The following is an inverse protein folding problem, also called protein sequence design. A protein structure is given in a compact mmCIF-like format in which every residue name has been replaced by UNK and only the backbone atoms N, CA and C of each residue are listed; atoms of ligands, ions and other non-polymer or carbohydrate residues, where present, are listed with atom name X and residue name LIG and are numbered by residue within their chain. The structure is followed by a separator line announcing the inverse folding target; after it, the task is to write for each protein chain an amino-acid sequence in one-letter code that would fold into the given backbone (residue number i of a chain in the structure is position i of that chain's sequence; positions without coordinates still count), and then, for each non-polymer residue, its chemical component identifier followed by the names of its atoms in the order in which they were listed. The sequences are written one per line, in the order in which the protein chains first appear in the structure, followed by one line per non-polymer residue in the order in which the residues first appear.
data_IF_290389980711
#
_entry.id   IF_290389980711
#
_cell.length_a   1.000
_cell.length_b   1.000
_cell.length_c   1.000
_cell.angle_alpha   90.00
_cell.angle_beta   90.00
_cell.angle_gamma   90.00
#
_symmetry.space_group_name_H-M   'P 1'
#
loop_
_entity.id
_entity.type
_entity.pdbx_description
1 polymer ?
#
# COMPACT_ATOMS: atom_id res chain seq x y z
N UNK A 1 1.19 4.55 8.79
CA UNK A 1 -0.22 4.14 9.55
C UNK A 1 -1.33 4.57 8.34
N UNK A 2 -1.44 5.10 7.53
CA UNK A 2 -2.82 5.41 6.31
C UNK A 2 -2.52 4.54 5.62
N UNK A 3 -1.85 3.78 5.32
CA UNK A 3 -1.72 2.30 3.94
C UNK A 3 -2.71 1.37 5.02
N UNK A 4 -2.52 0.78 6.73
CA UNK A 4 -2.53 0.10 7.31
C UNK A 4 -4.22 0.18 7.86
N UNK A 5 -4.83 1.40 7.48
CA UNK A 5 -5.74 2.09 8.19
C UNK A 5 -6.87 1.86 6.86
N UNK A 6 -6.21 2.73 5.82
CA UNK A 6 -6.93 2.27 4.09
C UNK A 6 -7.07 0.47 3.96
N UNK A 7 -5.98 -0.49 4.11
CA UNK A 7 -6.49 -1.28 3.89
C UNK A 7 -7.51 -2.30 4.88
N UNK A 8 -7.40 -1.51 6.06
CA UNK A 8 -8.30 -2.14 6.83
C UNK A 8 -9.82 -1.81 6.29
N UNK A 9 -10.31 -1.03 5.87
CA UNK A 9 -11.60 0.05 5.42
C UNK A 9 -11.73 -0.51 4.43
N UNK A 10 -11.01 -1.33 3.72
CA UNK A 10 -11.56 -2.07 2.43
C UNK A 10 -11.34 -3.61 2.58
N UNK A 11 -11.29 -4.10 3.93
CA UNK A 11 -11.66 -5.15 4.24
C UNK A 11 -10.87 -6.46 3.80
N UNK A 12 -9.02 -5.96 3.56
CA UNK A 12 -8.89 -6.61 3.50
C UNK A 12 -7.39 -6.78 3.99
N UNK A 13 -6.72 -8.29 4.28
CA UNK A 13 -5.46 -8.81 4.60
C UNK A 13 -4.38 -8.22 4.05
N UNK A 14 -2.97 -7.90 4.78
CA UNK A 14 -1.52 -7.70 3.89
C UNK A 14 -1.33 -8.94 3.04
N UNK A 15 -1.77 -10.37 2.84
CA UNK A 15 -1.90 -11.06 2.15
C UNK A 15 -2.75 -11.07 1.13
N UNK A 16 -4.00 -10.71 0.96
CA UNK A 16 -4.85 -10.36 0.23
C UNK A 16 -3.87 -8.70 -0.88
N UNK A 17 -4.18 -8.09 -0.14
CA UNK A 17 -3.57 -7.10 -0.82
C UNK A 17 -2.28 -7.46 -1.60
N UNK A 18 -1.17 -8.15 -1.48
CA UNK A 18 -0.08 -8.43 -1.87
C UNK A 18 -0.60 -9.14 -2.55
N UNK A 19 -1.89 -10.26 -2.91
CA UNK A 19 -1.98 -10.89 -4.02
C UNK A 19 -2.65 -10.39 -5.13
N UNK A 20 -3.26 -9.17 -4.63
CA UNK A 20 -4.28 -7.97 -5.66
C UNK A 20 -3.04 -7.15 -6.50
N UNK A 21 -1.82 -7.22 -5.47
CA UNK A 21 -0.82 -6.04 -6.59
C UNK A 21 -0.04 -7.12 -7.39
N UNK A 22 0.11 -8.56 -6.92
CA UNK A 22 0.52 -9.27 -8.08
C UNK A 22 -0.29 -9.78 -9.35
N UNK A 23 -1.44 -9.85 -9.16
CA UNK A 23 -2.41 -10.57 -10.04
C UNK A 23 -2.90 -9.18 -11.19
N UNK A 24 -3.65 -7.99 -10.35
CA UNK A 24 -3.46 -6.60 -11.65
C UNK A 24 -2.61 -5.63 -11.97
N UNK A 25 -1.10 -6.03 -11.24
CA UNK A 25 -0.46 -5.10 -11.38
C UNK A 25 1.21 -5.61 -11.56
N UNK A 26 1.26 -7.18 -11.87
CA UNK A 26 2.84 -8.16 -11.20
C UNK A 26 3.37 -7.60 -9.75
N UNK A 27 3.15 -6.65 -9.39
CA UNK A 27 4.55 -6.43 -8.70
C UNK A 27 4.03 -7.36 -7.55
N UNK A 28 5.11 -7.73 -7.46
CA UNK A 28 5.70 -9.08 -5.86
C UNK A 28 6.02 -7.93 -5.12
N UNK A 29 5.06 -8.26 -3.88
CA UNK A 29 6.05 -7.62 -2.43
C UNK A 29 6.22 -8.58 -1.75
N UNK A 30 6.77 -8.90 -1.04
CA UNK A 30 7.05 -9.25 0.26
C UNK A 30 6.36 -9.41 1.31
N UNK A 31 6.15 -10.46 2.22
CA UNK A 31 5.09 -10.25 3.70
C UNK A 31 6.33 -8.66 4.29
N UNK A 32 7.14 -8.82 4.68
CA UNK A 32 8.28 -8.42 5.57
C UNK A 32 8.14 -6.96 4.94
N UNK A 33 7.90 -6.86 3.33
CA UNK A 33 8.03 -5.64 2.80
C UNK A 33 6.52 -4.28 2.98
N UNK A 34 5.40 -5.53 2.93
CA UNK A 34 4.45 -4.96 3.10
C UNK A 34 4.10 -4.51 4.48
N UNK A 35 4.39 -5.10 5.53
CA UNK A 35 4.78 -4.49 7.00
C UNK A 35 5.41 -3.68 6.83
N UNK A 36 6.78 -3.06 6.35
CA UNK A 36 7.68 -2.18 6.62
C UNK A 36 6.79 -0.93 5.87
N UNK A 37 6.27 -0.67 4.98
CA UNK A 37 4.89 -0.22 4.10
C UNK A 37 3.87 0.81 4.95
N UNK A 38 3.83 -0.36 6.08
CA UNK A 38 2.32 -0.21 6.76
C UNK A 38 2.89 0.92 7.56
N UNK A 39 4.19 0.42 8.39
CA UNK A 39 4.23 1.16 9.46
C UNK A 39 4.95 2.66 9.16
N UNK A 40 5.35 2.68 7.71
CA UNK A 40 5.71 4.17 7.47
C UNK A 40 7.35 3.70 6.47
N UNK A 41 7.87 3.05 6.71
CA UNK A 41 9.01 2.91 5.71
C UNK A 41 8.99 2.48 3.98
N UNK A 42 9.03 2.95 3.76
CA UNK A 42 8.61 3.47 1.99
C UNK A 42 9.95 3.01 0.92
N UNK A 43 11.28 3.08 1.72
CA UNK A 43 12.53 2.56 1.63
C UNK A 43 12.77 1.97 0.17
N UNK A 44 13.13 2.56 -0.99
CA UNK A 44 13.09 1.21 -2.34
C UNK A 44 11.59 0.72 -3.11
N UNK A 45 10.50 1.59 -2.21
CA UNK A 45 9.45 1.28 -2.78
C UNK A 45 8.90 2.13 -4.16
N UNK A 46 8.88 2.26 -5.55
CA UNK A 46 9.09 2.76 -6.76
C UNK A 46 7.66 3.56 -6.83
N UNK A 47 7.52 4.57 -7.83
CA UNK A 47 6.35 5.23 -7.90
C UNK A 47 4.87 4.40 -8.00
N UNK A 48 5.48 3.68 -9.34
CA UNK A 48 4.16 2.55 -9.71
C UNK A 48 3.77 1.65 -8.67
N UNK A 49 4.56 1.25 -7.65
CA UNK A 49 3.53 0.21 -6.73
C UNK A 49 3.15 0.93 -5.48
N UNK A 50 3.67 2.50 -5.75
CA UNK A 50 2.85 3.61 -4.65
C UNK A 50 1.20 3.56 -5.22
N UNK A 51 1.05 3.87 -6.70
CA UNK A 51 -0.21 4.28 -7.47
C UNK A 51 -0.97 3.02 -7.75
N UNK A 52 -0.22 1.81 -7.60
CA UNK A 52 -0.78 0.31 -7.60
C UNK A 52 -1.50 0.47 -6.04
N UNK A 53 -0.85 0.63 -4.99
CA UNK A 53 -1.34 0.89 -3.55
C UNK A 53 -2.77 1.62 -3.83
N UNK A 54 -2.63 2.81 -3.99
CA UNK A 54 -3.61 3.82 -3.96
C UNK A 54 -5.04 3.25 -4.57
N UNK A 55 -4.83 2.83 -6.37
CA UNK A 55 -5.66 2.47 -6.81
C UNK A 55 -6.17 0.97 -6.04
N UNK A 56 -5.20 0.22 -5.38
CA UNK A 56 -6.67 -1.09 -4.96
C UNK A 56 -7.30 -0.36 -3.45
N UNK A 57 -6.20 0.52 -2.78
CA UNK A 57 -7.21 1.12 -1.79
C UNK A 57 -8.18 2.01 -1.64
N UNK A 58 -8.22 2.69 -3.76
CA UNK A 58 -9.28 3.46 -3.60
C UNK A 58 -8.83 4.93 -2.84
N UNK A 59 -7.56 5.42 -2.31
CA UNK A 59 -7.32 6.35 -2.04
C UNK A 59 -6.33 6.96 -2.24
N UNK A 60 -6.29 8.47 -2.53
CA UNK A 60 -5.28 9.40 -3.40
C UNK A 60 -3.74 8.80 -2.80
N UNK A 61 -2.76 8.75 -3.29
CA UNK A 61 -1.23 8.49 -3.38
C UNK A 61 -0.79 9.19 -1.95
N UNK A 62 -1.73 11.19 -2.17
CA UNK A 62 -1.01 11.87 -1.94
C UNK A 62 -1.33 11.74 -0.17
N UNK A 63 -2.94 11.42 -0.10
CA UNK A 63 -3.19 10.67 1.48
C UNK A 63 -2.43 9.39 2.14
N UNK A 64 -2.24 8.87 1.13
CA UNK A 64 -1.64 7.52 1.83
C UNK A 64 -0.01 7.67 2.24
N UNK A 65 0.47 8.25 1.37
CA UNK A 65 2.09 8.08 1.38
C UNK A 65 2.59 9.86 1.83
N UNK A 66 1.64 11.02 1.95
CA UNK A 66 2.14 12.08 2.44
C UNK A 66 1.31 13.19 2.60
N UNK A 67 0.43 12.18 4.13
CA UNK A 67 -0.72 12.80 4.34
C UNK A 67 0.04 14.87 4.80
N UNK A 68 -0.85 15.64 4.64
CA UNK A 68 -0.36 16.41 5.42
C UNK A 68 -0.54 16.69 6.93
N UNK A 69 1.18 16.74 7.27
CA UNK A 69 0.23 16.69 9.16
C UNK A 69 -0.32 17.74 9.37
N UNK A 70 -1.44 17.82 10.20
CA UNK A 70 -2.06 19.34 11.30
C UNK A 70 -1.34 19.42 12.40
#
# INVERSE_FOLDING_TARGET
MNIKIGRIKKHLTQTKLRVLLKEKYSIGLSPNKIVAIEKGDYTGLKYHEMVAISQILEIPVQDLFFPVEE
#
